data_IF_972346884777
#
_entry.id   IF_972346884777
#
_cell.length_a   1.000
_cell.length_b   1.000
_cell.length_c   1.000
_cell.angle_alpha   90.00
_cell.angle_beta   90.00
_cell.angle_gamma   90.00
#
_symmetry.space_group_name_H-M   'P 1'
#
loop_
_entity.id
_entity.type
_entity.pdbx_description
1 polymer ?
#
# COMPACT_ATOMS: atom_id res chain seq x y z
N UNK A 1 5.40 11.98 16.73
CA UNK A 1 4.32 13.28 16.74
C UNK A 1 3.27 12.99 18.62
N UNK A 2 3.85 14.13 19.59
CA UNK A 2 2.97 14.72 20.89
C UNK A 2 1.56 14.12 20.53
N UNK A 3 0.73 14.03 21.84
CA UNK A 3 -1.00 14.10 21.65
C UNK A 3 -1.11 15.28 21.25
N UNK A 4 -0.87 16.40 21.73
CA UNK A 4 -1.05 17.83 21.53
C UNK A 4 -1.19 18.08 19.65
N UNK A 5 0.23 17.18 19.12
CA UNK A 5 0.38 18.08 17.38
C UNK A 5 -1.04 17.00 17.20
N UNK A 6 -1.13 15.94 17.46
CA UNK A 6 -2.62 14.91 17.45
C UNK A 6 -3.76 15.95 17.19
N UNK A 7 -3.87 16.05 18.21
CA UNK A 7 -5.18 17.00 18.67
C UNK A 7 -5.46 18.15 17.80
N UNK A 8 -4.37 19.26 17.56
CA UNK A 8 -4.36 19.98 16.69
C UNK A 8 -4.65 20.11 14.98
N UNK A 9 -4.01 18.96 14.69
CA UNK A 9 -4.37 18.49 13.04
C UNK A 9 -5.87 18.00 13.04
N UNK A 10 -6.19 17.55 14.17
CA UNK A 10 -7.47 16.57 13.68
C UNK A 10 -8.38 18.01 14.11
N UNK A 11 -8.37 18.96 14.89
CA UNK A 11 -9.06 20.39 15.72
C UNK A 11 -9.10 21.93 14.58
N UNK A 12 -8.26 21.31 13.86
CA UNK A 12 -8.35 22.55 12.86
C UNK A 12 -8.39 22.48 11.76
N UNK A 13 -8.13 21.72 11.21
CA UNK A 13 -8.26 20.70 10.13
C UNK A 13 -8.56 19.62 9.58
N UNK A 14 -9.08 18.72 10.39
CA UNK A 14 -10.74 18.27 10.52
C UNK A 14 -9.61 16.51 10.09
N UNK A 15 -8.64 16.24 10.05
CA UNK A 15 -7.54 15.52 9.61
C UNK A 15 -7.56 14.33 10.91
N UNK A 16 -7.66 13.14 10.31
CA UNK A 16 -7.30 11.73 11.39
C UNK A 16 -5.60 11.24 10.99
N UNK A 17 -5.41 11.24 12.16
CA UNK A 17 -4.33 10.24 12.09
C UNK A 17 -4.13 9.12 12.14
N UNK A 18 -3.57 8.47 10.98
CA UNK A 18 -3.37 6.73 10.75
C UNK A 18 -2.29 6.25 11.04
N UNK A 19 -2.20 6.00 11.82
CA UNK A 19 -0.64 4.76 12.20
C UNK A 19 -1.01 3.94 11.47
N UNK A 20 -0.05 2.23 11.94
CA UNK A 20 0.24 0.85 11.15
C UNK A 20 0.50 0.08 12.42
N UNK A 21 -0.29 -1.28 12.35
CA UNK A 21 -0.04 -2.15 13.01
C UNK A 21 1.02 -3.16 12.74
N UNK A 22 1.17 -3.14 11.80
CA UNK A 22 2.43 -4.32 11.25
C UNK A 22 2.97 -3.08 10.38
N UNK A 23 4.90 -3.35 10.66
CA UNK A 23 5.96 -2.88 10.25
C UNK A 23 7.03 -3.97 9.62
N UNK A 24 6.86 -4.47 8.69
CA UNK A 24 7.95 -5.37 8.28
C UNK A 24 9.53 -4.69 7.87
N UNK A 25 9.79 -3.53 8.37
CA UNK A 25 11.14 -3.04 8.20
C UNK A 25 12.07 -2.66 7.00
N UNK A 26 11.13 -2.67 5.77
CA UNK A 26 11.40 -2.75 4.22
C UNK A 26 12.56 -1.61 4.46
N UNK A 27 12.25 -0.56 4.91
CA UNK A 27 13.40 0.17 4.45
C UNK A 27 14.52 0.30 5.28
N UNK A 28 15.08 -1.17 5.67
CA UNK A 28 16.64 -1.49 6.12
C UNK A 28 16.97 -2.43 5.07
N UNK A 29 16.21 -3.09 4.25
CA UNK A 29 16.34 -3.45 3.22
C UNK A 29 16.29 -5.02 3.54
N UNK A 30 15.70 -5.83 4.48
CA UNK A 30 15.97 -7.28 4.66
C UNK A 30 16.23 -8.68 3.33
N UNK A 31 15.39 -7.96 2.41
CA UNK A 31 15.53 -8.41 1.41
C UNK A 31 13.52 -8.75 1.23
N UNK A 32 13.00 -9.55 -0.20
CA UNK A 32 11.56 -9.36 -0.43
C UNK A 32 11.15 -10.74 0.66
N UNK A 33 11.64 -11.89 1.05
CA UNK A 33 11.39 -12.79 1.52
C UNK A 33 10.99 -12.30 2.90
N UNK A 34 12.15 -11.75 3.18
CA UNK A 34 11.68 -11.40 4.81
C UNK A 34 10.65 -9.84 5.06
N UNK A 35 10.68 -9.35 4.51
CA UNK A 35 9.36 -8.29 4.21
C UNK A 35 8.01 -9.13 4.05
N UNK A 36 7.97 -9.82 2.91
CA UNK A 36 6.45 -10.90 2.47
C UNK A 36 6.57 -11.87 4.14
N UNK A 37 7.76 -12.58 4.85
CA UNK A 37 6.99 -13.38 5.83
C UNK A 37 6.55 -12.19 7.03
N UNK A 38 7.03 -11.34 7.31
CA UNK A 38 6.94 -9.77 8.67
C UNK A 38 5.25 -9.73 8.36
N UNK A 39 4.87 -9.44 7.15
CA UNK A 39 3.67 -8.89 6.55
C UNK A 39 2.69 -10.01 7.28
N UNK A 40 3.08 -11.23 6.63
CA UNK A 40 1.90 -12.36 6.26
C UNK A 40 1.94 -12.71 7.45
N UNK A 41 3.06 -12.73 8.52
CA UNK A 41 2.92 -13.32 9.89
C UNK A 41 2.01 -12.53 11.15
N UNK A 42 2.57 -10.83 10.38
CA UNK A 42 2.16 -9.89 11.50
C UNK A 42 0.57 -9.46 10.92
N UNK A 43 0.17 -10.10 10.04
CA UNK A 43 -1.26 -8.96 9.24
C UNK A 43 -2.43 -10.35 10.40
N UNK A 44 -3.21 -9.43 11.01
CA UNK A 44 -4.72 -9.71 11.62
C UNK A 44 -5.53 -9.45 10.68
N UNK A 45 -7.23 -9.69 11.63
CA UNK A 45 -7.84 -8.65 10.58
C UNK A 45 -8.15 -7.43 11.56
N UNK A 46 -8.34 -6.12 10.27
CA UNK A 46 -8.28 -5.14 10.76
C UNK A 46 -6.80 -3.89 10.75
N UNK A 47 -5.95 -5.14 10.53
CA UNK A 47 -4.35 -4.49 10.13
C UNK A 47 -4.21 -3.29 9.32
N UNK A 48 -3.62 -2.68 9.37
CA UNK A 48 -2.94 -1.55 8.73
C UNK A 48 -1.32 -2.04 8.50
N UNK A 49 -0.74 -2.24 6.82
CA UNK A 49 0.61 -2.66 7.24
C UNK A 49 1.09 -0.82 6.16
N UNK A 50 2.33 -1.10 6.99
CA UNK A 50 3.47 0.04 6.84
C UNK A 50 3.95 -0.53 5.15
N UNK A 51 4.33 0.44 4.45
CA UNK A 51 5.63 -0.46 3.00
C UNK A 51 5.62 0.75 2.27
N UNK A 52 6.89 0.87 1.66
CA UNK A 52 7.27 1.66 0.90
C UNK A 52 7.76 1.14 -0.44
N UNK A 53 7.35 1.86 -1.64
CA UNK A 53 7.13 1.23 -2.95
C UNK A 53 8.86 2.03 -3.19
N UNK A 54 9.42 2.98 -2.74
CA UNK A 54 10.92 3.48 -3.37
C UNK A 54 11.88 2.48 -3.23
N UNK A 55 11.05 0.65 -2.46
CA UNK A 55 12.21 -0.26 -2.24
C UNK A 55 11.76 -1.23 -3.53
N UNK A 56 12.73 -1.28 -3.99
CA UNK A 56 12.29 -2.55 -5.42
C UNK A 56 12.15 -3.63 -4.74
N UNK A 57 12.79 -4.46 -3.68
CA UNK A 57 12.59 -5.52 -2.73
C UNK A 57 11.39 -5.50 -1.85
N UNK A 58 10.37 -4.69 -1.83
CA UNK A 58 9.31 -4.24 -1.10
C UNK A 58 8.07 -4.91 -1.87
N UNK A 59 8.46 -4.09 -3.62
CA UNK A 59 7.83 -4.28 -4.17
C UNK A 59 7.68 -6.13 -4.94
N UNK A 60 8.76 -6.29 -5.17
CA UNK A 60 8.89 -7.98 -5.01
C UNK A 60 8.29 -8.75 -4.26
N UNK A 61 8.64 -8.15 -3.02
CA UNK A 61 7.65 -9.04 -1.60
C UNK A 61 5.90 -8.99 -1.47
N UNK A 62 5.48 -7.92 -2.57
CA UNK A 62 3.62 -8.13 -2.35
C UNK A 62 3.17 -9.00 -3.40
N UNK A 63 3.14 -9.36 -4.27
CA UNK A 63 2.73 -10.51 -4.96
C UNK A 63 2.36 -11.61 -4.10
N UNK A 64 3.45 -12.33 -3.40
CA UNK A 64 3.28 -13.40 -2.61
C UNK A 64 2.78 -13.27 -1.11
N UNK A 65 2.26 -11.47 -0.61
CA UNK A 65 1.71 -11.47 0.26
C UNK A 65 0.52 -11.47 0.23
N UNK A 66 0.11 -10.85 -1.27
CA UNK A 66 -1.03 -10.75 -1.86
C UNK A 66 -2.09 -12.08 -2.11
N UNK A 67 -1.22 -13.00 -2.42
CA UNK A 67 -1.33 -14.51 -2.84
C UNK A 67 -1.88 -14.86 -1.51
N UNK A 68 -0.88 -14.98 0.08
CA UNK A 68 -1.04 -15.15 1.36
C UNK A 68 -1.97 -14.86 1.71
N UNK A 69 -2.59 -13.60 1.86
CA UNK A 69 -3.17 -12.79 2.54
C UNK A 69 -4.75 -13.04 2.05
N UNK A 70 -4.88 -13.53 0.81
CA UNK A 70 -5.96 -13.74 -0.03
C UNK A 70 -6.66 -14.94 -0.24
N UNK A 71 -5.49 -16.02 0.20
CA UNK A 71 -6.23 -17.44 0.59
C UNK A 71 -6.12 -17.47 2.43
N UNK A 72 -5.77 -16.87 2.94
CA UNK A 72 -6.17 -16.90 4.11
C UNK A 72 -7.40 -16.20 4.53
N UNK A 73 -8.18 -15.58 3.22
CA UNK A 73 -9.59 -15.18 3.44
C UNK A 73 -9.49 -13.29 3.88
N UNK A 74 -8.51 -12.85 3.94
CA UNK A 74 -8.25 -11.53 4.00
C UNK A 74 -9.12 -10.71 2.72
N UNK A 75 -9.82 -9.71 3.39
CA UNK A 75 -10.14 -8.80 1.88
C UNK A 75 -9.35 -7.46 2.48
N UNK A 76 -8.58 -7.00 1.23
CA UNK A 76 -7.75 -5.56 0.79
C UNK A 76 -8.71 -4.35 0.86
N UNK A 77 -8.49 -3.52 1.68
CA UNK A 77 -10.04 -2.09 1.47
C UNK A 77 -8.53 -1.21 1.64
N UNK A 78 -8.94 -0.15 1.46
CA UNK A 78 -8.85 1.09 1.87
C UNK A 78 -9.02 1.60 3.13
N UNK A 79 -8.03 2.51 4.21
CA UNK A 79 -8.01 2.38 5.33
C UNK A 79 -9.60 3.46 5.96
N UNK A 80 -10.07 4.07 5.09
CA UNK A 80 -11.18 5.07 4.84
C UNK A 80 -12.87 3.38 4.78
N UNK A 81 -12.66 2.72 4.01
CA UNK A 81 -13.29 1.47 4.51
C UNK A 81 -12.87 0.70 5.19
N UNK A 82 -12.05 0.93 5.82
CA UNK A 82 -11.66 0.16 7.24
C UNK A 82 -12.31 0.66 8.24
N UNK A 83 -12.16 1.54 8.71
CA UNK A 83 -12.80 3.15 9.73
C UNK A 83 -13.98 2.89 9.48
N UNK A 84 -14.86 2.41 8.25
CA UNK A 84 -16.34 2.55 8.46
C UNK A 84 -17.04 1.08 8.77
N UNK A 85 -16.37 0.19 8.75
CA UNK A 85 -16.70 -1.28 9.22
C UNK A 85 -15.95 -1.03 10.52
N UNK A 86 -15.23 -1.02 11.27
CA UNK A 86 -15.28 -0.60 12.56
C UNK A 86 -15.99 0.17 13.30
N UNK A 87 -17.22 0.95 12.56
CA UNK A 87 -17.99 1.63 13.45
C UNK A 87 -19.50 1.07 13.08
N UNK A 88 -19.72 -0.20 12.62
CA UNK A 88 -20.75 -1.33 12.30
C UNK A 88 -21.23 -1.10 11.55
N UNK A 89 -20.16 0.02 10.16
CA UNK A 89 -21.05 0.07 9.01
C UNK A 89 -20.85 -0.96 8.05
N UNK A 90 -22.10 -0.82 7.17
CA UNK A 90 -23.00 -2.20 6.38
C UNK A 90 -21.33 -2.10 5.33
N UNK A 91 -21.17 -3.81 5.04
CA UNK A 91 -19.87 -4.43 4.39
C UNK A 91 -19.65 -3.73 3.26
N UNK A 92 -18.31 -3.07 2.62
CA UNK A 92 -18.31 -1.83 1.75
C UNK A 92 -18.50 -3.48 0.69
N UNK A 93 -19.28 -2.31 -0.37
CA UNK A 93 -19.80 -2.75 -1.60
C UNK A 93 -18.76 -2.69 -2.45
N UNK A 94 -18.58 -3.55 -3.08
CA UNK A 94 -17.46 -4.15 -4.29
C UNK A 94 -17.45 -3.12 -5.15
N UNK A 95 -16.50 -1.86 -4.93
CA UNK A 95 -16.21 -1.18 -6.28
C UNK A 95 -15.71 -1.97 -7.14
N UNK A 96 -16.78 -1.89 -8.54
CA UNK A 96 -15.93 -2.65 -9.98
C UNK A 96 -15.12 -1.62 -10.40
N UNK A 97 -13.68 -1.92 -10.31
CA UNK A 97 -12.67 -0.83 -10.65
C UNK A 97 -12.98 -0.78 -12.39
N UNK A 98 -12.79 0.35 -12.68
CA UNK A 98 -12.74 0.63 -13.95
C UNK A 98 -12.04 0.27 -14.72
N UNK A 99 -12.17 -1.23 -16.05
CA UNK A 99 -11.48 -1.21 -16.89
C UNK A 99 -10.75 -0.09 -17.59
N UNK A 100 -9.35 0.30 -17.19
CA UNK A 100 -8.56 0.91 -17.85
C UNK A 100 -8.45 0.65 -19.12
N UNK A 101 -9.10 0.93 -20.51
CA UNK A 101 -8.82 1.11 -21.86
C UNK A 101 -7.45 1.31 -22.34
N UNK A 102 -6.44 0.38 -22.03
CA UNK A 102 -5.09 0.79 -22.76
C UNK A 102 -5.33 0.83 -24.47
N UNK A 103 -5.62 2.35 -24.59
CA UNK A 103 -5.73 2.56 -26.01
C UNK A 103 -4.19 2.42 -26.43
N UNK A 104 -4.11 1.86 -27.71
CA UNK A 104 -2.53 1.30 -28.38
C UNK A 104 -1.56 2.14 -28.89
N UNK A 105 -1.70 3.61 -28.60
CA UNK A 105 -0.75 4.81 -29.09
C UNK A 105 0.10 5.11 -28.61
N UNK A 106 0.55 4.52 -27.41
CA UNK A 106 1.69 5.10 -27.02
C UNK A 106 3.14 4.01 -26.75
N UNK A 107 3.15 3.85 -28.19
CA UNK A 107 4.60 3.40 -28.59
C UNK A 107 5.40 4.59 -29.02
N UNK A 108 6.16 5.40 -27.79
CA UNK A 108 7.22 6.40 -28.15
C UNK A 108 8.56 5.54 -28.87
N UNK A 109 8.69 5.62 -29.67
CA UNK A 109 9.95 5.24 -30.60
C UNK A 109 10.98 5.85 -29.29
N UNK A 110 11.90 5.24 -28.89
CA UNK A 110 13.44 5.45 -28.50
C UNK A 110 14.15 6.70 -29.05
N UNK A 111 14.65 7.54 -28.35
CA UNK A 111 15.46 8.69 -28.82
C UNK A 111 16.88 7.98 -28.98
N UNK A 112 16.80 8.60 -30.95
CA UNK A 112 18.51 8.56 -31.27
C UNK A 112 19.65 9.40 -30.37
N UNK A 113 20.51 8.47 -29.82
CA UNK A 113 21.59 9.44 -29.49
C UNK A 113 22.58 9.72 -30.56
N UNK A 114 22.19 10.98 -30.92
CA UNK A 114 23.73 11.57 -31.34
C UNK A 114 24.73 11.80 -30.81
N UNK A 115 25.55 10.78 -31.01
CA UNK A 115 27.71 11.16 -30.60
C UNK A 115 28.04 12.29 -31.46
N UNK A 116 28.50 12.94 -30.88
CA UNK A 116 29.64 13.84 -31.85
C UNK A 116 31.09 13.40 -31.28
N UNK A 117 31.68 13.45 -32.73
CA UNK A 117 32.96 13.03 -33.08
C UNK A 117 34.08 14.15 -32.41
N UNK A 118 34.76 13.05 -31.17
CA UNK A 118 35.59 14.60 -31.62
C UNK A 118 37.09 13.05 -31.27
#
# INVERSE_FOLDING_TARGET
MTKRQRILVNHDFGYKVILWDVDPLDWKRPGSNVVAQRIIAGARPGSIILSHDIHPPTIAAMPQVFDALLAKGFKFVTVSELLAMDKGGARPEVVKTPQARLSPQDHLAPPTATVPKV
#
